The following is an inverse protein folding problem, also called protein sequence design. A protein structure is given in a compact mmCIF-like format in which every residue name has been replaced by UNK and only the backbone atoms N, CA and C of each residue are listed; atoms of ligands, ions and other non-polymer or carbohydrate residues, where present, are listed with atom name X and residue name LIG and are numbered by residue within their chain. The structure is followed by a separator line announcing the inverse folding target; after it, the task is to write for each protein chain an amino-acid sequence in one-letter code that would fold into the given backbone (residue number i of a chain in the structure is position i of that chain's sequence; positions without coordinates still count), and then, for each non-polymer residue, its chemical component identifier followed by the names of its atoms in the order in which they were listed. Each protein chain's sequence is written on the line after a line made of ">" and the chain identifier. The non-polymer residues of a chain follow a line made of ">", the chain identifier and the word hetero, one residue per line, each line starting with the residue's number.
data_IF_800459343203
#
_entry.id   IF_800459343203
#
_cell.length_a   1.000
_cell.length_b   1.000
_cell.length_c   1.000
_cell.angle_alpha   90.00
_cell.angle_beta   90.00
_cell.angle_gamma   90.00
#
_symmetry.space_group_name_H-M   'P 1'
#
loop_
_entity.id
_entity.type
_entity.pdbx_description
1 polymer ?
#
# COMPACT_ATOMS: atom_id res chain seq x y z
N UNK A 1 5.10 10.37 -19.33
CA UNK A 1 5.42 9.40 -19.13
C UNK A 1 5.63 9.60 -17.53
N UNK A 2 6.47 8.44 -16.83
CA UNK A 2 6.10 8.18 -15.09
C UNK A 2 6.43 9.03 -14.48
N UNK A 3 8.08 9.70 -14.84
CA UNK A 3 8.60 11.31 -14.60
C UNK A 3 7.62 12.71 -14.68
N UNK A 4 6.63 12.68 -15.65
CA UNK A 4 6.11 13.63 -15.74
C UNK A 4 4.72 13.50 -14.47
N UNK A 5 4.27 12.62 -14.54
CA UNK A 5 3.25 12.20 -13.16
C UNK A 5 4.01 12.80 -12.34
N UNK A 6 5.30 12.02 -11.90
CA UNK A 6 5.90 12.60 -10.95
C UNK A 6 5.74 14.06 -10.28
N UNK A 7 6.51 14.85 -11.73
CA UNK A 7 6.23 16.13 -11.69
C UNK A 7 4.50 16.62 -10.93
N UNK A 8 3.69 15.99 -12.10
CA UNK A 8 2.81 17.11 -11.46
C UNK A 8 2.13 17.09 -10.52
N UNK A 9 2.45 15.83 -9.67
CA UNK A 9 2.33 15.81 -8.20
C UNK A 9 3.47 16.63 -7.65
N UNK A 10 4.74 16.86 -7.27
CA UNK A 10 5.71 17.56 -7.23
C UNK A 10 5.09 18.70 -6.83
N UNK A 11 4.72 19.25 -8.49
CA UNK A 11 4.60 21.11 -8.44
C UNK A 11 2.88 21.43 -8.60
N UNK A 12 2.53 20.32 -7.83
CA UNK A 12 1.03 21.15 -7.60
C UNK A 12 0.82 21.77 -6.64
N UNK A 13 -0.16 22.50 -7.31
CA UNK A 13 -0.26 23.92 -5.98
C UNK A 13 -1.08 23.57 -5.05
N UNK A 14 -1.30 21.45 -4.96
CA UNK A 14 -1.46 21.39 -3.29
C UNK A 14 -0.40 21.17 -2.69
N UNK A 15 0.21 20.65 -2.95
CA UNK A 15 1.66 20.28 -2.14
C UNK A 15 2.52 21.16 -2.34
N UNK A 16 2.79 22.59 -2.81
CA UNK A 16 3.44 23.79 -2.59
C UNK A 16 2.51 24.29 -2.03
N UNK A 17 1.00 24.77 -1.42
CA UNK A 17 0.31 25.07 -0.21
C UNK A 17 0.64 24.54 0.98
N UNK A 18 0.63 23.45 0.80
CA UNK A 18 0.98 22.75 2.17
C UNK A 18 2.82 22.70 2.85
N UNK A 19 3.74 22.70 1.58
CA UNK A 19 4.87 23.37 2.47
C UNK A 19 5.02 24.83 2.56
N UNK A 20 4.58 25.45 1.96
CA UNK A 20 4.44 26.92 2.38
C UNK A 20 3.69 26.99 3.63
N UNK A 21 2.69 26.47 3.94
CA UNK A 21 2.00 26.71 5.11
C UNK A 21 3.01 26.08 6.33
N UNK A 22 4.16 25.42 6.18
CA UNK A 22 4.43 24.45 7.01
C UNK A 22 6.16 25.59 7.01
N UNK A 23 6.54 26.27 6.36
CA UNK A 23 7.46 27.33 6.32
C UNK A 23 8.38 26.87 5.13
N UNK A 24 7.87 25.84 4.28
CA UNK A 24 8.84 25.81 3.02
C UNK A 24 8.40 26.31 1.72
N UNK A 25 9.89 25.98 1.07
CA UNK A 25 9.16 26.57 -0.80
C UNK A 25 9.80 25.56 -1.01
N UNK A 26 9.29 24.94 -2.08
CA UNK A 26 9.63 24.21 -3.17
C UNK A 26 10.33 24.53 -4.10
N UNK A 27 11.83 24.68 -4.53
CA UNK A 27 12.75 25.20 -5.76
C UNK A 27 12.32 25.28 -6.79
N UNK A 28 12.65 25.79 -7.35
CA UNK A 28 13.04 25.59 -9.05
C UNK A 28 14.14 24.78 -9.56
N UNK A 29 13.27 23.83 -10.46
CA UNK A 29 14.88 22.97 -11.86
C UNK A 29 14.67 21.37 -11.46
N UNK A 30 15.52 20.55 -11.33
CA UNK A 30 15.09 19.73 -11.46
C UNK A 30 14.65 18.58 -10.34
N UNK A 31 14.02 18.02 -11.25
CA UNK A 31 12.90 17.14 -10.39
C UNK A 31 13.57 16.42 -9.24
N UNK A 32 14.77 15.57 -9.59
CA UNK A 32 15.24 14.95 -8.43
C UNK A 32 15.99 15.83 -7.35
N UNK A 33 16.19 17.47 -7.40
CA UNK A 33 16.42 18.37 -6.26
C UNK A 33 15.22 19.10 -5.65
N UNK A 34 13.98 19.04 -6.34
CA UNK A 34 13.00 19.39 -5.94
C UNK A 34 12.69 17.82 -4.55
N UNK A 35 12.50 16.39 -5.09
CA UNK A 35 12.49 15.62 -4.25
C UNK A 35 13.12 15.52 -3.26
N UNK A 36 14.41 15.59 -3.44
CA UNK A 36 15.36 15.73 -2.58
C UNK A 36 14.95 16.74 -1.13
N UNK A 37 14.65 17.89 -1.59
CA UNK A 37 14.38 19.11 -0.54
C UNK A 37 13.00 18.39 0.07
N UNK A 38 12.17 18.23 -0.89
CA UNK A 38 10.66 17.61 -0.46
C UNK A 38 11.10 16.65 1.05
N UNK A 39 12.38 15.82 0.58
CA UNK A 39 12.30 14.36 1.49
C UNK A 39 13.07 15.14 2.72
N UNK A 40 14.07 15.94 2.86
CA UNK A 40 14.38 16.56 3.79
C UNK A 40 13.11 17.64 4.59
N UNK A 41 12.97 18.50 3.87
CA UNK A 41 11.34 19.46 4.91
C UNK A 41 10.79 18.44 5.44
N UNK A 42 10.28 17.37 4.61
CA UNK A 42 9.04 16.85 5.02
C UNK A 42 9.06 16.28 6.49
N UNK A 43 10.45 16.32 7.45
CA UNK A 43 10.85 15.82 8.58
C UNK A 43 9.90 16.33 9.71
N UNK A 44 9.72 17.94 9.34
CA UNK A 44 8.51 18.51 10.09
C UNK A 44 7.47 18.27 10.27
N UNK A 45 6.91 16.87 9.50
CA UNK A 45 5.68 16.14 9.83
C UNK A 45 6.00 14.63 10.02
N UNK A 46 7.46 13.90 10.61
CA UNK A 46 7.77 13.40 10.72
C UNK A 46 7.09 12.86 12.19
N UNK A 47 5.83 12.49 12.49
CA UNK A 47 5.65 11.77 13.60
C UNK A 47 5.60 10.61 14.41
N UNK A 48 6.25 9.42 13.31
CA UNK A 48 6.54 8.25 13.77
C UNK A 48 8.38 8.10 15.10
N UNK A 49 8.90 9.28 14.02
CA UNK A 49 10.65 9.70 14.37
C UNK A 49 10.86 8.26 14.54
N UNK A 50 10.86 7.38 13.26
CA UNK A 50 11.43 6.01 13.08
C UNK A 50 10.80 5.00 14.36
N UNK A 51 9.62 5.28 14.39
CA UNK A 51 8.91 4.38 15.70
C UNK A 51 7.58 3.67 14.47
N UNK A 52 6.93 2.63 15.07
CA UNK A 52 5.64 1.87 14.49
C UNK A 52 4.78 2.82 14.24
N UNK A 53 3.76 2.60 12.93
CA UNK A 53 2.25 3.60 12.66
C UNK A 53 1.37 3.57 13.56
N UNK A 54 1.88 2.43 14.84
CA UNK A 54 0.72 2.46 16.54
C UNK A 54 1.29 3.44 17.43
N UNK A 55 2.93 4.04 17.16
CA UNK A 55 3.31 4.90 17.54
C UNK A 55 3.28 5.90 17.79
N UNK A 56 2.80 6.49 16.27
CA UNK A 56 2.54 7.85 16.29
C UNK A 56 1.69 8.41 17.05
N UNK A 57 2.68 9.91 17.15
CA UNK A 57 1.79 11.08 18.11
C UNK A 57 1.48 12.37 17.40
N UNK A 58 0.40 12.58 17.18
CA UNK A 58 0.07 13.41 16.03
C UNK A 58 -0.14 14.84 17.08
N UNK A 59 0.47 15.89 16.34
CA UNK A 59 -0.27 17.10 16.98
C UNK A 59 -1.23 17.74 16.78
N UNK A 60 -1.61 18.48 17.52
CA UNK A 60 -3.01 19.76 17.24
C UNK A 60 -2.75 20.96 16.64
N UNK A 61 -3.46 21.00 15.46
CA UNK A 61 -3.04 22.35 14.54
C UNK A 61 -4.51 22.99 14.82
N UNK A 62 -4.09 24.37 14.29
CA UNK A 62 -5.29 25.46 14.26
C UNK A 62 -6.20 25.05 13.38
N UNK A 63 -7.42 25.27 13.24
CA UNK A 63 -8.90 24.72 12.51
C UNK A 63 -8.64 25.47 11.05
N UNK A 64 -7.85 26.07 10.94
CA UNK A 64 -7.51 26.63 9.24
C UNK A 64 -6.27 25.62 8.33
N UNK A 65 -5.46 24.89 9.78
CA UNK A 65 -4.35 24.68 9.14
C UNK A 65 -4.81 22.92 9.17
N UNK A 66 -5.56 22.57 9.98
CA UNK A 66 -6.29 21.37 9.78
C UNK A 66 -7.22 21.51 8.30
N UNK A 67 -8.16 22.39 7.90
CA UNK A 67 -8.50 22.65 6.90
C UNK A 67 -7.99 22.26 5.86
N UNK A 68 -6.71 23.14 5.24
CA UNK A 68 -5.62 23.35 4.46
C UNK A 68 -5.24 21.64 4.55
N UNK A 69 -4.71 20.96 5.74
CA UNK A 69 -4.13 19.57 5.53
C UNK A 69 -5.38 19.03 4.70
N UNK A 70 -6.60 19.02 4.89
CA UNK A 70 -7.57 18.20 4.82
C UNK A 70 -7.79 17.97 3.17
N UNK A 71 -7.43 19.29 2.69
CA UNK A 71 -7.93 19.31 1.08
C UNK A 71 -6.85 19.53 0.37
N UNK A 72 -5.72 19.91 0.91
CA UNK A 72 -4.78 19.67 0.20
C UNK A 72 -4.03 17.93 -0.19
N UNK A 73 -4.40 17.31 1.08
CA UNK A 73 -3.84 15.93 0.90
C UNK A 73 -4.82 15.39 0.45
N UNK A 74 -6.38 15.46 0.01
CA UNK A 74 -7.36 15.11 -0.85
C UNK A 74 -6.30 15.53 -2.33
N UNK A 75 -6.84 16.49 -2.49
CA UNK A 75 -5.97 16.85 -3.73
C UNK A 75 -5.08 16.21 -4.27
N UNK A 76 -4.14 15.71 -3.41
CA UNK A 76 -2.83 14.86 -4.02
C UNK A 76 -3.32 13.49 -3.76
N UNK A 77 -4.40 12.93 -3.60
CA UNK A 77 -4.76 11.77 -3.67
C UNK A 77 -4.88 11.15 -2.30
N UNK A 78 -4.86 11.53 -1.61
CA UNK A 78 -4.96 10.26 -0.18
C UNK A 78 -6.53 10.96 0.32
N UNK A 79 -7.53 10.73 -0.72
CA UNK A 79 -8.90 10.91 -0.38
C UNK A 79 -9.40 10.66 -2.16
N UNK A 80 -10.47 10.15 -2.25
CA UNK A 80 -11.23 10.26 -3.51
C UNK A 80 -10.90 9.26 -4.32
N UNK A 81 -10.17 8.05 -4.00
CA UNK A 81 -9.82 6.74 -5.15
C UNK A 81 -10.09 5.84 -4.89
N UNK A 82 -11.47 5.72 -4.25
CA UNK A 82 -12.05 4.76 -4.53
C UNK A 82 -12.55 3.38 -5.18
N UNK A 83 -13.16 4.62 -6.54
CA UNK A 83 -13.18 3.53 -7.67
C UNK A 83 -12.38 3.44 -8.45
N UNK A 84 -11.98 1.96 -9.12
CA UNK A 84 -11.01 1.53 -9.98
C UNK A 84 -11.90 1.89 -11.61
N UNK A 85 -11.16 2.27 -12.14
CA UNK A 85 -11.18 2.89 -13.53
C UNK A 85 -11.55 1.93 -14.86
N UNK A 86 -11.29 0.60 -14.36
CA UNK A 86 -11.14 -0.57 -15.11
C UNK A 86 -12.11 -1.30 -14.46
N UNK A 87 -12.98 -1.97 -15.48
CA UNK A 87 -14.07 -3.25 -14.77
C UNK A 87 -13.64 -4.59 -15.12
N UNK A 88 -12.38 -4.56 -15.64
CA UNK A 88 -11.72 -5.73 -15.40
C UNK A 88 -10.08 -5.51 -14.93
N UNK A 89 -9.55 -6.35 -14.44
CA UNK A 89 -8.17 -7.02 -13.87
C UNK A 89 -8.06 -8.16 -14.19
N UNK A 90 -6.43 -8.42 -14.32
CA UNK A 90 -6.10 -9.99 -14.21
C UNK A 90 -6.30 -10.43 -13.03
N UNK A 91 -5.64 -9.46 -11.97
CA UNK A 91 -5.66 -9.90 -10.46
C UNK A 91 -5.80 -8.94 -9.43
N UNK A 92 -6.39 -9.17 -8.40
CA UNK A 92 -6.65 -8.53 -7.00
C UNK A 92 -5.52 -8.95 -6.16
N UNK A 93 -5.16 -7.51 -5.56
CA UNK A 93 -3.97 -7.87 -4.47
C UNK A 93 -4.27 -6.65 -3.61
N UNK A 94 -4.82 -7.52 -2.12
CA UNK A 94 -5.00 -6.63 -1.10
C UNK A 94 -3.75 -6.35 -0.51
N UNK A 95 -3.81 -5.54 0.12
CA UNK A 95 -2.58 -5.12 0.98
C UNK A 95 -2.78 -5.40 2.08
N UNK A 96 -1.59 -6.03 3.08
CA UNK A 96 -1.50 -6.56 4.49
C UNK A 96 -1.52 -4.93 5.51
N UNK A 97 -1.94 -5.43 6.91
CA UNK A 97 -1.80 -4.19 7.91
C UNK A 97 -1.89 -5.19 8.94
N UNK A 98 -2.73 -4.37 10.01
CA UNK A 98 -2.97 -4.33 11.10
C UNK A 98 -4.26 -5.30 11.26
N UNK A 99 -4.37 -6.39 12.08
CA UNK A 99 -6.01 -6.95 12.35
C UNK A 99 -7.11 -6.22 11.52
N UNK A 100 -7.77 -4.89 12.14
CA UNK A 100 -8.45 -4.23 11.22
C UNK A 100 -8.46 -3.78 9.98
N UNK A 101 -7.37 -3.34 9.40
CA UNK A 101 -7.13 -2.75 8.17
C UNK A 101 -6.83 -3.81 7.11
N UNK A 102 -6.75 -4.64 7.58
CA UNK A 102 -6.55 -6.12 6.55
C UNK A 102 -7.70 -6.78 6.33
N UNK A 103 -8.56 -6.72 7.05
CA UNK A 103 -9.77 -7.14 7.31
C UNK A 103 -11.03 -6.23 6.48
N UNK A 104 -10.46 -4.85 6.98
CA UNK A 104 -11.26 -3.90 5.89
C UNK A 104 -11.01 -3.70 4.70
N UNK A 105 -9.71 -4.32 4.04
CA UNK A 105 -9.29 -3.75 2.43
C UNK A 105 -9.76 -5.52 2.32
N UNK A 106 -10.03 -6.53 2.66
CA UNK A 106 -10.76 -7.71 2.63
C UNK A 106 -11.78 -7.70 1.89
N UNK A 107 -12.69 -6.89 2.72
CA UNK A 107 -13.98 -6.67 2.43
C UNK A 107 -14.01 -5.91 1.27
N UNK A 108 -13.41 -4.44 1.72
CA UNK A 108 -13.66 -3.61 0.44
C UNK A 108 -13.27 -3.98 -1.34
N UNK A 109 -12.32 -5.36 -1.41
CA UNK A 109 -11.83 -5.85 -2.57
C UNK A 109 -13.43 -7.10 -2.83
N UNK A 110 -14.00 -7.45 -1.83
CA UNK A 110 -15.23 -8.24 -1.98
C UNK A 110 -16.25 -7.28 -2.55
N UNK A 111 -16.45 -6.34 -1.90
CA UNK A 111 -17.60 -4.93 -2.15
C UNK A 111 -17.23 -4.30 -4.04
N UNK A 112 -15.89 -4.38 -4.24
CA UNK A 112 -15.58 -3.97 -5.60
C UNK A 112 -15.99 -5.30 -6.63
N UNK A 113 -15.71 -6.25 -6.12
CA UNK A 113 -16.16 -7.47 -7.06
C UNK A 113 -17.87 -7.88 -7.03
N UNK A 114 -18.43 -7.11 -6.20
CA UNK A 114 -19.84 -6.96 -6.07
C UNK A 114 -21.07 -6.10 -6.36
N UNK A 115 -20.10 -4.73 -6.65
CA UNK A 115 -20.35 -3.85 -7.47
C UNK A 115 -19.70 -3.51 -9.20
N UNK A 116 -19.46 -4.69 -9.39
CA UNK A 116 -19.41 -4.58 -10.57
C UNK A 116 -17.37 -4.70 -11.32
N UNK A 117 -16.50 -5.00 -10.69
CA UNK A 117 -15.38 -5.11 -11.09
C UNK A 117 -15.31 -6.68 -11.31
N UNK A 118 -14.25 -7.05 -12.19
CA UNK A 118 -14.25 -8.20 -12.35
C UNK A 118 -12.86 -8.79 -12.72
N UNK A 119 -12.87 -9.75 -11.71
CA UNK A 119 -11.01 -9.90 -11.65
C UNK A 119 -10.96 -11.58 -11.86
N UNK A 120 -9.60 -11.94 -12.35
CA UNK A 120 -9.01 -13.23 -11.98
C UNK A 120 -8.69 -13.94 -10.17
N UNK A 121 -7.60 -14.02 -10.24
CA UNK A 121 -7.33 -14.92 -9.22
C UNK A 121 -7.25 -13.53 -7.48
N UNK A 122 -7.89 -13.71 -6.31
CA UNK A 122 -7.84 -12.89 -5.56
C UNK A 122 -6.42 -12.91 -4.82
N UNK A 123 -5.70 -12.41 -4.10
CA UNK A 123 -4.58 -12.49 -3.59
C UNK A 123 -4.29 -11.31 -2.35
N UNK A 124 -4.72 -12.35 -1.12
CA UNK A 124 -4.06 -11.63 0.62
C UNK A 124 -2.88 -11.18 0.60
N UNK A 125 -1.94 -10.81 1.03
CA UNK A 125 -0.57 -9.84 1.46
C UNK A 125 -0.34 -9.78 2.33
N UNK A 126 0.37 -10.78 3.28
CA UNK A 126 0.65 -10.42 4.86
C UNK A 126 2.21 -11.42 4.43
N UNK A 127 3.12 -10.94 5.40
CA UNK A 127 4.07 -11.33 6.20
C UNK A 127 3.64 -12.35 7.94
N UNK A 128 5.33 -13.19 7.91
CA UNK A 128 5.01 -14.08 9.80
C UNK A 128 5.74 -13.32 10.41
N UNK A 129 4.90 -11.58 10.30
CA UNK A 129 5.15 -11.16 11.30
C UNK A 129 4.30 -10.87 12.67
N UNK A 130 4.34 -11.46 13.53
CA UNK A 130 3.34 -11.66 14.99
C UNK A 130 2.63 -10.04 14.75
N UNK A 131 1.52 -10.07 14.91
CA UNK A 131 0.65 -8.39 15.74
C UNK A 131 0.97 -8.56 17.11
N UNK A 132 0.72 -7.37 17.51
CA UNK A 132 0.64 -6.97 18.73
C UNK A 132 -0.74 -7.67 19.10
N UNK A 133 -0.84 -7.86 20.95
CA UNK A 133 -2.13 -8.20 21.11
C UNK A 133 -3.02 -7.66 21.08
N UNK A 134 -4.36 -8.21 20.63
CA UNK A 134 -5.77 -7.77 21.10
C UNK A 134 -6.01 -6.62 21.86
N UNK A 135 -5.38 -6.42 22.79
CA UNK A 135 -6.07 -5.61 24.01
C UNK A 135 -5.67 -3.87 23.58
N UNK A 136 -4.57 -3.94 22.40
CA UNK A 136 -4.45 -2.24 22.32
C UNK A 136 -5.44 -2.46 21.19
N UNK A 137 -5.76 -3.60 20.61
CA UNK A 137 -6.36 -3.49 18.89
C UNK A 137 -7.90 -4.37 19.09
N UNK A 138 -8.24 -4.15 19.81
CA UNK A 138 -9.83 -3.95 20.06
C UNK A 138 -10.67 -5.42 19.56
N UNK A 139 -9.73 -6.54 19.28
CA UNK A 139 -10.36 -7.76 18.70
C UNK A 139 -10.46 -9.45 19.91
N UNK A 140 -10.99 -9.08 20.96
CA UNK A 140 -11.17 -10.05 21.88
C UNK A 140 -11.10 -11.49 21.30
N UNK A 141 -10.21 -12.27 21.98
CA UNK A 141 -9.52 -13.56 21.30
C UNK A 141 -9.02 -13.72 20.27
N UNK A 142 -8.51 -12.95 20.14
CA UNK A 142 -7.41 -13.36 19.06
C UNK A 142 -6.05 -14.33 20.04
N UNK A 143 -5.48 -15.22 18.40
CA UNK A 143 -4.42 -15.93 19.28
C UNK A 143 -3.39 -15.12 20.03
N UNK A 144 -2.21 -15.41 20.80
CA UNK A 144 -1.27 -14.58 21.05
C UNK A 144 0.19 -14.75 19.79
N UNK A 145 0.03 -15.58 19.07
CA UNK A 145 0.80 -15.31 18.16
C UNK A 145 0.25 -15.04 16.66
N UNK A 146 -0.16 -14.80 16.68
CA UNK A 146 -1.16 -14.54 14.92
C UNK A 146 -0.49 -13.50 14.77
N UNK A 147 0.02 -14.10 13.02
CA UNK A 147 0.60 -13.29 11.94
C UNK A 147 -0.19 -12.30 11.53
N UNK A 148 0.19 -11.34 10.84
CA UNK A 148 0.04 -10.71 9.48
C UNK A 148 -0.86 -11.23 8.68
N UNK A 149 -0.04 -12.65 8.00
CA UNK A 149 -0.53 -13.68 7.28
C UNK A 149 -2.21 -14.07 7.50
N UNK A 150 -1.76 -14.58 9.12
CA UNK A 150 -2.91 -15.24 9.42
C UNK A 150 -4.48 -14.31 9.82
N UNK A 151 -3.73 -13.05 10.03
CA UNK A 151 -4.89 -12.24 9.95
C UNK A 151 -5.37 -11.77 8.89
N UNK A 152 -5.07 -11.68 7.67
CA UNK A 152 -5.08 -11.80 5.99
C UNK A 152 -6.01 -12.76 5.70
N UNK A 153 -5.38 -14.12 5.89
CA UNK A 153 -6.94 -15.11 5.59
C UNK A 153 -7.97 -14.90 6.33
N UNK A 154 -7.98 -14.33 7.45
CA UNK A 154 -9.56 -14.27 8.15
C UNK A 154 -10.24 -13.24 7.66
N UNK A 155 -9.27 -12.13 7.50
CA UNK A 155 -10.14 -11.16 6.52
C UNK A 155 -10.66 -11.40 5.37
N UNK A 156 -10.05 -11.96 4.51
CA UNK A 156 -10.64 -12.84 3.03
C UNK A 156 -11.11 -13.65 3.13
N UNK A 157 -11.42 -14.56 4.38
CA UNK A 157 -12.78 -15.66 4.23
C UNK A 157 -13.78 -15.14 4.81
N UNK A 158 -13.83 -13.92 5.48
CA UNK A 158 -14.94 -13.08 5.37
C UNK A 158 -15.36 -12.89 4.01
N UNK A 159 -14.59 -11.95 3.29
CA UNK A 159 -15.41 -11.41 2.37
C UNK A 159 -15.07 -12.72 0.82
N UNK A 160 -14.57 -13.77 0.86
CA UNK A 160 -14.74 -14.53 -0.09
C UNK A 160 -14.52 -15.97 0.77
N UNK A 161 -15.74 -16.65 1.44
CA UNK A 161 -16.03 -17.72 1.82
C UNK A 161 -15.32 -19.07 1.07
N UNK A 162 -14.60 -19.72 1.58
CA UNK A 162 -13.71 -21.30 1.45
C UNK A 162 -15.63 -22.20 0.45
N UNK A 163 -15.58 -22.75 -0.43
CA UNK A 163 -16.66 -23.65 -1.30
C UNK A 163 -15.33 -25.02 -1.14
N UNK A 164 -14.37 -24.99 -0.72
CA UNK A 164 -13.51 -26.60 -0.81
C UNK A 164 -12.54 -26.39 0.22
N UNK A 165 -11.35 -26.96 -0.02
CA UNK A 165 -10.61 -27.10 0.73
C UNK A 165 -9.13 -26.10 0.80
N UNK A 166 -8.59 -26.16 1.95
CA UNK A 166 -7.69 -24.58 2.17
C UNK A 166 -6.07 -25.93 1.95
N UNK A 167 -6.10 -25.54 1.01
CA UNK A 167 -4.52 -26.20 0.23
C UNK A 167 -3.22 -25.16 1.09
N UNK A 168 -2.69 -25.48 1.56
CA UNK A 168 -1.39 -24.77 1.99
C UNK A 168 0.13 -25.49 1.60
N UNK A 169 1.13 -24.64 0.76
CA UNK A 169 2.76 -24.59 0.66
C UNK A 169 3.05 -23.95 1.82
N UNK A 170 4.50 -24.41 2.30
CA UNK A 170 5.54 -23.98 3.23
C UNK A 170 6.92 -23.88 2.61
N UNK A 171 7.79 -22.94 3.13
CA UNK A 171 8.78 -22.91 2.92
C UNK A 171 9.89 -22.09 3.44
N UNK A 172 11.48 -22.65 3.32
CA UNK A 172 12.09 -21.45 3.80
C UNK A 172 12.96 -21.30 2.57
N UNK A 173 13.54 -19.40 2.70
CA UNK A 173 14.17 -19.21 1.98
C UNK A 173 15.68 -19.21 1.99
N UNK A 174 16.67 -19.19 0.99
CA UNK A 174 17.80 -19.82 1.44
C UNK A 174 19.12 -19.21 2.31
N UNK A 175 18.09 -18.15 2.92
CA UNK A 175 18.58 -17.01 4.07
C UNK A 175 17.67 -17.55 4.91
N UNK A 176 16.85 -18.49 5.15
CA UNK A 176 16.41 -18.70 6.20
C UNK A 176 14.68 -18.30 6.95
N UNK A 177 14.38 -17.33 5.99
CA UNK A 177 12.99 -16.60 6.34
C UNK A 177 12.03 -17.83 5.69
N UNK A 178 11.24 -18.39 6.78
CA UNK A 178 9.83 -19.21 6.15
C UNK A 178 8.77 -18.04 5.50
N UNK A 179 8.25 -18.88 5.13
CA UNK A 179 6.73 -18.64 3.95
C UNK A 179 6.35 -19.21 3.91
N UNK A 180 5.03 -19.26 3.78
CA UNK A 180 3.42 -20.03 3.07
C UNK A 180 2.76 -19.34 2.16
N UNK A 181 2.14 -19.93 1.65
CA UNK A 181 1.22 -19.72 0.98
C UNK A 181 -0.21 -20.67 0.85
N UNK A 182 -1.27 -20.39 1.18
CA UNK A 182 -2.45 -20.76 1.66
C UNK A 182 -3.44 -20.45 0.32
N UNK A 183 -4.62 -21.23 -0.16
CA UNK A 183 -5.34 -21.65 -1.64
C UNK A 183 -6.74 -21.61 -1.67
N UNK A 184 -7.71 -21.62 -1.81
CA UNK A 184 -9.13 -21.85 -2.22
C UNK A 184 -9.48 -21.58 -2.87
N UNK A 185 -10.63 -22.24 -3.48
CA UNK A 185 -12.11 -21.87 -4.57
C UNK A 185 -12.60 -20.86 -3.74
N UNK A 186 -13.00 -19.84 -4.02
CA UNK A 186 -14.59 -19.37 -3.84
C UNK A 186 -15.63 -18.43 -4.65
N UNK A 187 -16.42 -18.95 -4.86
CA UNK A 187 -17.70 -18.52 -5.70
C UNK A 187 -17.27 -17.89 -7.19
N UNK A 188 -16.14 -18.97 -7.81
CA UNK A 188 -15.80 -19.21 -9.17
C UNK A 188 -14.49 -18.61 -9.49
N UNK A 189 -13.70 -18.03 -8.64
CA UNK A 189 -12.04 -17.93 -8.22
C UNK A 189 -11.51 -18.70 -7.02
N UNK A 190 -10.24 -18.09 -7.63
CA UNK A 190 -9.47 -18.94 -6.86
C UNK A 190 -8.65 -17.42 -5.78
N UNK A 191 -8.60 -17.93 -4.43
CA UNK A 191 -7.91 -16.74 -3.83
C UNK A 191 -6.72 -17.21 -3.34
N UNK A 192 -6.16 -16.58 -2.81
CA UNK A 192 -5.04 -16.66 -2.23
C UNK A 192 -4.32 -16.40 -0.88
N UNK A 193 -3.48 -16.62 0.13
CA UNK A 193 -2.92 -15.59 0.92
C UNK A 193 -1.91 -16.00 0.96
N UNK A 194 -0.75 -15.36 0.83
CA UNK A 194 0.93 -15.22 0.70
C UNK A 194 1.30 -14.46 2.48
N UNK A 195 1.79 -15.39 2.99
CA UNK A 195 3.07 -14.56 4.45
C UNK A 195 4.27 -14.78 3.62
N UNK A 196 4.84 -13.57 3.14
CA UNK A 196 5.80 -13.33 2.44
C UNK A 196 7.09 -13.34 3.41
N UNK A 197 8.51 -14.08 2.75
CA UNK A 197 9.57 -13.64 3.73
C UNK A 197 9.87 -12.28 3.41
N UNK A 198 10.27 -11.90 4.75
CA UNK A 198 11.92 -11.04 3.72
C UNK A 198 12.82 -11.31 2.92
N UNK A 199 12.87 -10.29 2.54
CA UNK A 199 14.64 -10.16 1.24
C UNK A 199 15.46 -10.02 2.06
N UNK A 200 15.85 -9.16 2.95
CA UNK A 200 16.52 -8.73 3.86
C UNK A 200 17.00 -9.17 4.89
N UNK A 201 18.27 -9.85 4.93
CA UNK A 201 18.41 -10.64 6.50
C UNK A 201 18.28 -9.71 7.41
N UNK A 202 17.49 -10.58 8.47
CA UNK A 202 17.50 -9.85 9.54
C UNK A 202 16.66 -8.83 9.95
N UNK A 203 15.75 -9.01 9.07
CA UNK A 203 14.63 -7.97 8.61
C UNK A 203 13.32 -8.27 8.32
N UNK A 204 12.62 -7.46 8.95
CA UNK A 204 11.08 -7.70 8.61
C UNK A 204 10.55 -7.24 7.25
N UNK A 205 9.74 -8.19 6.74
CA UNK A 205 9.28 -8.05 5.42
C UNK A 205 8.24 -6.69 5.20
N UNK A 206 8.60 -5.84 4.17
CA UNK A 206 7.52 -4.77 4.15
C UNK A 206 7.13 -5.12 2.80
N UNK A 207 6.13 -3.62 2.46
CA UNK A 207 5.22 -3.74 1.18
C UNK A 207 5.87 -4.85 0.02
N UNK A 208 7.05 -4.07 -0.44
CA UNK A 208 7.82 -4.94 -1.44
C UNK A 208 7.85 -6.12 -1.73
N UNK A 209 8.92 -6.96 -0.16
CA UNK A 209 8.47 -7.96 0.34
C UNK A 209 7.72 -8.97 -0.18
N UNK A 210 5.98 -8.30 0.26
CA UNK A 210 5.00 -9.21 0.09
C UNK A 210 4.15 -8.86 -1.43
N UNK A 211 4.62 -7.70 -2.16
CA UNK A 211 4.43 -7.85 -3.71
C UNK A 211 5.87 -9.38 -4.47
N UNK A 212 6.73 -9.20 -4.05
CA UNK A 212 7.65 -10.05 -4.44
C UNK A 212 6.78 -11.23 -3.73
N UNK A 213 6.29 -11.90 -2.93
CA UNK A 213 5.89 -12.35 -2.25
C UNK A 213 4.36 -13.31 -3.12
N UNK A 214 3.91 -12.60 -3.80
CA UNK A 214 3.22 -12.37 -4.74
C UNK A 214 3.49 -13.06 -6.20
N UNK A 215 4.37 -12.54 -6.75
CA UNK A 215 5.07 -12.27 -7.73
C UNK A 215 5.64 -14.51 -8.20
N UNK A 216 6.22 -14.46 -7.05
CA UNK A 216 7.52 -15.68 -6.69
C UNK A 216 6.73 -17.15 -6.54
N UNK A 217 5.58 -17.30 -5.72
CA UNK A 217 5.03 -17.78 -4.91
C UNK A 217 3.94 -18.29 -5.69
N UNK A 218 2.92 -17.04 -5.94
CA UNK A 218 1.35 -17.44 -6.42
C UNK A 218 1.27 -17.38 -7.88
N UNK A 219 1.69 -16.41 -8.48
CA UNK A 219 1.91 -15.85 -9.66
C UNK A 219 2.67 -14.41 -10.36
N UNK A 220 3.15 -14.88 -11.54
CA UNK A 220 4.06 -13.82 -11.97
C UNK A 220 3.24 -12.77 -12.72
N UNK A 221 2.98 -11.93 -13.01
CA UNK A 221 2.14 -11.06 -13.97
C UNK A 221 2.91 -11.12 -15.47
N UNK A 222 2.08 -10.79 -16.26
CA UNK A 222 2.66 -10.78 -17.59
C UNK A 222 2.69 -8.90 -17.43
N UNK A 223 3.25 -8.24 -19.00
CA UNK A 223 3.37 -7.13 -18.84
C UNK A 223 2.04 -6.73 -19.78
N UNK A 224 1.54 -7.63 -20.03
CA UNK A 224 0.21 -7.27 -20.68
C UNK A 224 -1.50 -7.28 -19.72
N UNK A 225 -0.39 -7.72 -18.29
CA UNK A 225 -1.91 -7.93 -16.98
C UNK A 225 -1.78 -7.05 -16.35
N UNK A 226 -2.91 -6.84 -16.18
CA UNK A 226 -3.00 -5.64 -15.32
C UNK A 226 -3.55 -5.98 -14.04
N UNK A 227 -3.02 -4.88 -12.92
CA UNK A 227 -3.67 -5.59 -10.86
C UNK A 227 -3.28 -4.49 -10.83
N UNK A 228 -5.00 -4.38 -10.10
CA UNK A 228 -5.63 -4.11 -9.36
C UNK A 228 -5.11 -4.17 -7.57
N UNK A 229 -4.51 -3.14 -6.90
CA UNK A 229 -3.79 -3.17 -5.65
C UNK A 229 -5.21 -2.79 -4.82
N UNK A 230 -5.22 -3.27 -3.70
CA UNK A 230 -6.20 -2.52 -2.82
C UNK A 230 -6.12 -2.30 -1.74
N UNK A 231 -5.94 -1.26 -0.92
CA UNK A 231 -5.32 -0.41 0.16
C UNK A 231 -6.60 0.38 0.83
N UNK A 232 -6.18 1.17 1.71
CA UNK A 232 -6.76 2.05 2.71
C UNK A 232 -6.62 3.82 1.88
N UNK A 233 -7.47 4.90 1.78
CA UNK A 233 -7.34 6.02 1.05
C UNK A 233 -6.14 6.75 1.08
N UNK A 234 -5.88 6.56 2.65
CA UNK A 234 -4.50 7.91 2.52
C UNK A 234 -3.09 7.37 2.21
N UNK A 235 -3.23 5.86 2.46
CA UNK A 235 -2.01 5.33 1.66
C UNK A 235 -2.24 5.14 0.36
N UNK A 236 -3.24 5.20 -0.42
CA UNK A 236 -2.87 4.70 -2.49
C UNK A 236 -1.67 5.73 -2.41
N UNK A 237 -1.50 6.96 -2.39
CA UNK A 237 -0.13 7.88 -3.18
C UNK A 237 0.84 6.93 -2.83
N UNK A 238 1.63 6.50 -1.23
CA UNK A 238 2.72 6.08 -1.63
C UNK A 238 3.20 4.71 -1.40
N UNK A 239 1.78 3.44 -1.72
CA UNK A 239 1.37 2.13 -1.98
C UNK A 239 1.60 1.80 -3.24
N UNK A 240 0.79 2.82 -4.35
CA UNK A 240 0.92 3.00 -5.80
C UNK A 240 1.88 3.31 -6.16
N UNK A 241 3.10 3.72 -5.50
CA UNK A 241 4.18 4.40 -6.02
C UNK A 241 5.17 3.07 -6.10
N UNK A 242 5.10 2.56 -4.80
CA UNK A 242 5.98 1.51 -4.17
C UNK A 242 5.11 0.47 -5.01
N UNK A 243 4.41 -0.31 -5.60
CA UNK A 243 3.62 -1.20 -6.48
C UNK A 243 4.25 -0.96 -7.94
N UNK A 244 4.05 0.67 -8.36
CA UNK A 244 5.08 0.53 -9.41
C UNK A 244 6.29 0.32 -9.80
N UNK A 245 6.95 0.43 -8.91
CA UNK A 245 8.38 0.29 -8.36
C UNK A 245 8.74 -1.10 -8.29
N UNK A 246 7.88 -2.06 -7.39
CA UNK A 246 7.86 -3.42 -7.23
C UNK A 246 7.54 -4.01 -9.06
N UNK A 247 6.44 -4.02 -9.41
CA UNK A 247 5.55 -4.98 -10.38
C UNK A 247 5.49 -4.15 -11.21
N UNK A 248 5.17 -2.65 -11.85
CA UNK A 248 5.14 -1.90 -12.52
C UNK A 248 6.57 -1.69 -13.45
N UNK A 249 7.63 -1.61 -12.65
CA UNK A 249 9.01 -1.14 -13.23
C UNK A 249 9.71 -2.57 -13.92
N UNK A 250 9.62 -3.31 -12.44
CA UNK A 250 10.48 -4.41 -12.69
C UNK A 250 9.77 -6.15 -13.81
N UNK A 251 8.45 -5.74 -14.26
CA UNK A 251 7.60 -6.55 -14.52
C UNK A 251 7.04 -6.24 -15.63
N UNK A 252 6.87 -4.90 -15.65
CA UNK A 252 5.88 -4.31 -16.94
C UNK A 252 4.63 -4.57 -16.91
N UNK A 253 3.91 -5.14 -16.13
CA UNK A 253 2.00 -5.20 -15.93
C UNK A 253 1.78 -3.74 -15.59
N UNK A 254 0.29 -3.53 -15.61
CA UNK A 254 -0.59 -2.61 -15.48
C UNK A 254 -0.78 -2.59 -13.60
N UNK A 255 -0.51 -1.37 -13.69
CA UNK A 255 -0.88 -1.15 -11.74
C UNK A 255 -1.74 -0.14 -11.86
N UNK A 256 -3.09 -0.20 -10.58
CA UNK A 256 -3.80 0.38 -10.51
C UNK A 256 -3.65 0.38 -8.67
N UNK A 257 -4.07 1.11 -8.36
CA UNK A 257 -4.25 1.15 -6.45
C UNK A 257 -5.49 2.15 -6.12
N UNK A 258 -6.60 1.08 -5.59
CA UNK A 258 -7.46 2.17 -5.08
C UNK A 258 -7.63 1.92 -3.91
N UNK A 259 -8.08 2.83 -2.74
CA UNK A 259 -8.65 2.37 -1.58
C UNK A 259 -9.72 3.33 -0.94
N UNK A 260 -10.05 2.32 0.29
CA UNK A 260 -11.68 2.53 1.03
C UNK A 260 -11.54 3.98 1.51
N UNK A 261 -12.73 4.58 1.29
CA UNK A 261 -12.88 5.94 2.13
C UNK A 261 -12.97 5.60 3.65
N UNK A 262 -12.38 6.10 4.32
CA UNK A 262 -12.09 6.12 5.82
C UNK A 262 -13.18 7.08 6.56
N UNK A 263 -14.26 8.13 5.52
CA UNK A 263 -15.33 8.67 6.13
C UNK A 263 -16.39 7.81 5.99
N UNK A 264 -16.44 7.09 5.40
CA UNK A 264 -17.72 6.10 4.86
C UNK A 264 -17.91 5.04 4.53
N UNK A 265 -16.89 4.11 4.76
CA UNK A 265 -16.72 2.99 4.75
C UNK A 265 -17.30 2.15 6.40
N UNK A 266 -18.46 1.65 6.22
CA UNK A 266 -19.07 0.85 6.86
C UNK A 266 -18.52 -0.22 7.90
N UNK A 267 -17.33 -0.83 7.20
CA UNK A 267 -16.94 -1.72 7.73
C UNK A 267 -15.11 -1.09 8.53
N UNK A 268 -15.14 -0.05 8.31
CA UNK A 268 -13.73 1.02 9.15
C UNK A 268 -14.61 1.47 10.57
N UNK A 269 -14.19 0.68 11.66
CA UNK A 269 -14.13 1.02 13.26
C UNK A 269 -13.43 2.21 13.56
N UNK A 270 -12.26 2.47 12.87
CA UNK A 270 -11.88 3.56 13.45
C UNK A 270 -11.87 4.89 13.19
N UNK A 271 -12.79 5.34 11.89
CA UNK A 271 -12.90 6.85 11.56
C UNK A 271 -12.07 7.36 10.72
N UNK A 272 -12.41 8.91 10.68
CA UNK A 272 -11.62 9.64 9.81
C UNK A 272 -10.22 9.55 9.84
N UNK A 273 -8.55 9.87 9.09
CA UNK A 273 -7.78 9.87 9.17
C UNK A 273 -7.72 11.24 10.35
N UNK A 274 -6.45 11.47 11.13
CA UNK A 274 -6.08 12.56 12.13
C UNK A 274 -4.92 13.57 10.74
N UNK A 275 -5.44 14.78 10.89
CA UNK A 275 -4.39 15.28 9.66
C UNK A 275 -3.03 15.28 9.93
N UNK A 276 -2.45 14.95 11.21
CA UNK A 276 -0.73 14.60 11.51
C UNK A 276 -0.63 13.53 10.46
N UNK A 277 -1.71 12.25 10.76
CA UNK A 277 -1.33 11.46 9.97
C UNK A 277 -1.57 11.07 8.43
N UNK A 278 -2.31 12.06 8.03
CA UNK A 278 -2.55 12.58 6.85
C UNK A 278 -0.64 13.03 6.38
N UNK A 279 -0.61 14.20 6.82
CA UNK A 279 1.03 14.49 6.61
C UNK A 279 1.68 13.68 6.73
N UNK A 280 1.73 12.65 7.65
CA UNK A 280 3.14 11.48 7.76
C UNK A 280 2.84 10.50 6.46
N UNK A 281 1.56 10.62 5.67
CA UNK A 281 1.47 9.89 4.63
C UNK A 281 1.62 10.37 3.22
N UNK A 282 1.74 11.96 3.63
CA UNK A 282 2.39 12.36 2.20
C UNK A 282 3.76 12.54 2.07
N UNK A 283 4.19 12.69 3.31
CA UNK A 283 5.66 12.12 3.64
C UNK A 283 6.20 10.70 3.23
N UNK A 284 5.21 9.89 3.13
CA UNK A 284 6.27 8.66 2.98
C UNK A 284 5.62 8.55 1.63
N UNK A 285 4.88 9.14 0.88
CA UNK A 285 4.84 9.39 -1.08
C UNK A 285 5.58 10.29 -1.38
N UNK A 286 6.50 11.13 -0.53
CA UNK A 286 7.58 11.64 -1.27
C UNK A 286 8.63 11.02 -1.09
N UNK A 287 8.56 9.95 -0.15
CA UNK A 287 10.07 9.06 -0.19
C UNK A 287 9.84 8.49 -1.46
N UNK A 288 8.49 7.78 -1.54
CA UNK A 288 8.07 6.57 -2.09
C UNK A 288 8.52 7.11 -3.72
N UNK A 289 8.55 8.28 -4.45
CA UNK A 289 8.28 9.34 -5.25
C UNK A 289 9.27 9.20 -5.53
N UNK A 290 10.54 9.65 -5.07
CA UNK A 290 11.93 10.17 -4.68
C UNK A 290 12.68 8.59 -5.24
N UNK A 291 12.45 7.33 -4.94
CA UNK A 291 12.83 5.68 -4.83
C UNK A 291 12.65 5.39 -6.21
N UNK A 292 11.27 5.54 -7.01
CA UNK A 292 10.80 5.29 -8.31
C UNK A 292 11.66 6.64 -9.31
N UNK A 293 11.86 7.31 -8.60
CA UNK A 293 12.70 8.24 -9.99
C UNK A 293 14.08 7.89 -10.32
N UNK A 294 14.65 7.60 -8.98
CA UNK A 294 16.17 7.01 -9.11
C UNK A 294 15.69 5.48 -9.94
N UNK A 295 14.88 5.20 -9.78
CA UNK A 295 14.43 3.44 -10.70
C UNK A 295 14.51 3.46 -11.93
N UNK A 296 13.21 4.77 -12.19
CA UNK A 296 13.34 4.67 -13.48
C UNK A 296 14.40 5.13 -14.02
N UNK A 297 15.26 5.81 -13.88
CA UNK A 297 16.34 6.26 -14.51
C UNK A 297 17.55 5.05 -14.30
N UNK A 298 17.08 4.54 -13.28
CA UNK A 298 18.42 3.16 -13.83
C UNK A 298 17.93 2.46 -14.63
N UNK A 299 16.79 2.06 -15.00
CA UNK A 299 16.15 1.28 -15.93
C UNK A 299 16.16 1.62 -17.50
N UNK A 300 16.23 3.30 -17.19
CA UNK A 300 16.49 3.65 -18.87
C UNK A 300 18.24 3.50 -19.40
N UNK A 301 18.89 4.05 -18.37
CA UNK A 301 20.31 3.56 -18.24
C UNK A 301 20.68 2.52 -18.46
N UNK A 302 19.99 0.76 -18.07
CA UNK A 302 20.06 -0.19 -18.93
C UNK A 302 20.08 -0.77 -20.00
N UNK A 303 18.44 -0.19 -20.31
CA UNK A 303 18.05 -0.27 -21.72
C UNK A 303 18.31 0.66 -22.98
N UNK A 304 19.48 1.49 -22.76
CA UNK A 304 20.41 2.28 -23.33
C UNK A 304 21.97 1.68 -23.75
N UNK A 305 21.86 0.73 -22.95
CA UNK A 305 23.76 0.05 -22.99
C UNK A 305 23.23 -1.16 -23.62
N UNK A 306 22.13 -1.84 -23.86
CA UNK A 306 22.17 -2.93 -24.75
C UNK A 306 21.71 -2.37 -26.29
N UNK A 307 22.23 -1.54 -26.53
CA UNK A 307 22.05 -0.65 -27.95
C UNK A 307 23.82 -0.67 -28.67
#
# INVERSE_FOLDING_TARGET
>A
MVSDQIREWVESSALTALVAAFGGEVPDGPLADQLAYLEGFSAVWDSRAGGERLNARYRDYADDIDGLILEATGALGLAGRQRPQRSHYDHILVLGGGRITGRARSRYAAHLLETGVSAGPVVGLGSLRVLPPAGESGDPGSAADLTEGDAMQRGLQEGFVPIGPVEERTGTTADGNDWWVRSYPSAGRTVYVVAAPSRRPGQRANTADTLHGYADLVRRPTAAETVLLVTTDLYVPFQHVDAITTLGVELRCGIETVGFDRRSFAYWPNGPGDPGELLQETRSAIYSLHRLLGRVADAERMSGAEV
#
